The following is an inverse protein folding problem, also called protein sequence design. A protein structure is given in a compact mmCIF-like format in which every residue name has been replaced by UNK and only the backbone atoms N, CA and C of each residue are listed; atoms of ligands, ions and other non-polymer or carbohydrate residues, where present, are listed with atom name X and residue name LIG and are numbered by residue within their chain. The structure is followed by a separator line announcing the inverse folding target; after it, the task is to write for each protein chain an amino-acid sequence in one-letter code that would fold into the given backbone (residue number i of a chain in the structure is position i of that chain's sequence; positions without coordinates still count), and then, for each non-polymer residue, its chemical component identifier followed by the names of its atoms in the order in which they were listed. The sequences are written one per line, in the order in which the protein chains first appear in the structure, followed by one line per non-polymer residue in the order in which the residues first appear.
data_IF_907033840751
#
_entry.id   IF_907033840751
#
_cell.length_a   1.000
_cell.length_b   1.000
_cell.length_c   1.000
_cell.angle_alpha   90.00
_cell.angle_beta   90.00
_cell.angle_gamma   90.00
#
_symmetry.space_group_name_H-M   'P 1'
#
loop_
_entity.id
_entity.type
_entity.pdbx_description
1 polymer ?
#
# COMPACT_ATOMS: atom_id res chain seq x y z
N UNK A 1 -40.25 2.05 -20.45
CA UNK A 1 -41.02 1.24 -20.34
C UNK A 1 -40.31 0.25 -19.48
N UNK A 2 -40.94 -0.19 -18.94
CA UNK A 2 -41.00 -1.09 -18.13
C UNK A 2 -40.12 -2.64 -19.23
N UNK A 3 -39.48 -3.31 -18.83
CA UNK A 3 -39.25 -4.43 -19.50
C UNK A 3 -40.54 -5.40 -19.95
N UNK A 4 -41.11 -5.35 -18.51
CA UNK A 4 -42.51 -6.62 -18.69
C UNK A 4 -43.20 -6.16 -20.08
N UNK A 5 -43.67 -4.62 -20.34
CA UNK A 5 -44.28 -3.76 -21.11
C UNK A 5 -43.66 -4.10 -22.54
N UNK A 6 -42.74 -3.91 -22.72
CA UNK A 6 -41.78 -4.56 -23.68
C UNK A 6 -42.50 -6.07 -24.54
N UNK A 7 -42.39 -6.89 -23.55
CA UNK A 7 -42.49 -8.33 -23.87
C UNK A 7 -44.04 -8.58 -24.01
N UNK A 8 -45.21 -8.03 -23.13
CA UNK A 8 -45.80 -7.68 -23.50
C UNK A 8 -46.90 -6.82 -24.89
N UNK A 9 -46.09 -5.92 -25.16
CA UNK A 9 -46.56 -5.30 -26.81
C UNK A 9 -46.15 -6.27 -28.05
N UNK A 10 -44.76 -6.84 -27.56
CA UNK A 10 -44.45 -8.27 -28.65
C UNK A 10 -45.39 -9.21 -28.46
N UNK A 11 -45.83 -9.43 -27.43
CA UNK A 11 -47.36 -10.77 -27.78
C UNK A 11 -48.39 -10.31 -28.68
N UNK A 12 -48.99 -8.77 -27.73
CA UNK A 12 -49.73 -8.15 -28.42
C UNK A 12 -49.62 -8.06 -30.19
N UNK A 13 -48.26 -7.59 -30.95
CA UNK A 13 -47.68 -7.15 -31.95
C UNK A 13 -47.96 -8.55 -32.74
N UNK A 14 -47.20 -9.90 -32.19
CA UNK A 14 -47.72 -11.09 -32.56
C UNK A 14 -48.63 -11.48 -32.69
N UNK A 15 -49.57 -11.57 -31.80
CA UNK A 15 -51.24 -12.45 -31.62
C UNK A 15 -51.96 -11.00 -32.89
N UNK A 16 -51.92 -9.86 -33.12
CA UNK A 16 -51.71 -9.29 -34.40
C UNK A 16 -52.03 -9.49 -35.68
N UNK A 17 -50.45 -9.99 -35.78
CA UNK A 17 -49.71 -10.00 -37.13
C UNK A 17 -50.60 -11.66 -37.30
N UNK A 18 -50.70 -12.74 -36.58
CA UNK A 18 -51.19 -13.93 -36.83
C UNK A 18 -52.80 -13.87 -37.06
N UNK A 19 -53.68 -12.75 -36.35
CA UNK A 19 -54.88 -12.56 -37.11
C UNK A 19 -55.17 -12.00 -38.47
N UNK A 20 -54.35 -11.34 -38.77
CA UNK A 20 -53.69 -10.51 -39.97
C UNK A 20 -53.67 -11.92 -41.30
N UNK A 21 -52.87 -12.37 -40.81
CA UNK A 21 -52.20 -13.23 -41.87
C UNK A 21 -53.37 -14.87 -41.77
N UNK A 22 -54.00 -14.96 -40.75
CA UNK A 22 -55.62 -15.82 -40.94
C UNK A 22 -56.53 -14.86 -41.73
N UNK A 23 -56.67 -13.76 -41.57
CA UNK A 23 -57.66 -12.75 -42.26
C UNK A 23 -57.34 -12.80 -43.99
N UNK A 24 -56.12 -13.09 -44.07
CA UNK A 24 -55.86 -13.04 -45.26
C UNK A 24 -56.04 -14.07 -46.05
N UNK A 25 -55.30 -15.46 -45.04
CA UNK A 25 -55.88 -16.92 -45.89
C UNK A 25 -57.38 -17.12 -46.43
N UNK A 26 -58.00 -16.67 -45.23
CA UNK A 26 -59.53 -16.67 -45.23
C UNK A 26 -60.02 -15.84 -46.97
N UNK A 27 -59.81 -14.63 -46.84
CA UNK A 27 -59.78 -13.70 -47.83
C UNK A 27 -59.53 -15.17 -49.30
N UNK A 28 -58.56 -15.23 -49.61
CA UNK A 28 -58.08 -16.14 -50.87
C UNK A 28 -58.57 -17.50 -50.84
N UNK A 29 -60.01 -17.45 -49.90
CA UNK A 29 -60.49 -18.72 -50.37
C UNK A 29 -59.56 -20.02 -49.37
N UNK A 30 -58.68 -20.25 -48.49
CA UNK A 30 -57.86 -21.23 -47.86
C UNK A 30 -58.14 -21.95 -46.78
N UNK A 31 -58.86 -21.30 -46.17
CA UNK A 31 -60.25 -21.91 -45.07
C UNK A 31 -61.36 -21.56 -44.84
N UNK A 32 -62.06 -22.56 -44.90
CA UNK A 32 -63.96 -22.24 -45.10
C UNK A 32 -64.16 -21.15 -44.03
N UNK A 33 -64.79 -20.67 -44.58
CA UNK A 33 -65.43 -19.47 -43.52
C UNK A 33 -66.61 -20.19 -41.65
N UNK A 34 -66.78 -21.25 -41.46
CA UNK A 34 -67.29 -21.69 -40.80
C UNK A 34 -66.20 -21.91 -39.75
N UNK A 35 -65.11 -22.13 -40.17
CA UNK A 35 -63.79 -22.57 -38.94
C UNK A 35 -63.43 -21.43 -38.83
N UNK A 36 -63.50 -20.46 -39.23
CA UNK A 36 -62.65 -18.87 -38.76
C UNK A 36 -62.99 -18.44 -37.36
N UNK A 37 -64.21 -19.10 -37.06
CA UNK A 37 -64.23 -18.20 -35.58
C UNK A 37 -63.57 -18.94 -34.40
N UNK A 38 -63.42 -20.40 -34.84
CA UNK A 38 -62.52 -21.22 -34.11
C UNK A 38 -61.31 -21.39 -34.23
N UNK A 39 -60.82 -21.28 -35.12
CA UNK A 39 -59.38 -21.22 -35.57
C UNK A 39 -58.74 -19.87 -34.92
N UNK A 40 -59.48 -18.37 -34.70
CA UNK A 40 -59.23 -17.30 -33.82
C UNK A 40 -59.11 -17.45 -32.38
N UNK A 41 -60.50 -18.18 -32.30
CA UNK A 41 -60.40 -18.36 -30.57
C UNK A 41 -59.30 -18.80 -29.97
N UNK A 42 -59.29 -20.08 -30.97
CA UNK A 42 -57.75 -21.31 -30.64
C UNK A 42 -56.56 -20.03 -30.40
N UNK A 43 -55.94 -19.38 -31.75
CA UNK A 43 -54.78 -18.50 -31.71
C UNK A 43 -55.33 -17.91 -30.79
N UNK A 44 -56.08 -16.98 -30.36
CA UNK A 44 -56.11 -15.62 -29.19
C UNK A 44 -55.90 -16.45 -27.63
N UNK A 45 -56.28 -18.09 -27.25
CA UNK A 45 -56.19 -18.34 -26.24
C UNK A 45 -54.57 -19.00 -26.41
N UNK A 46 -53.82 -19.63 -27.32
CA UNK A 46 -52.93 -20.19 -27.60
C UNK A 46 -51.91 -18.90 -27.13
N UNK A 47 -52.32 -17.66 -27.52
CA UNK A 47 -51.23 -16.12 -27.12
C UNK A 47 -51.01 -15.93 -25.62
N UNK A 48 -52.56 -16.11 -25.32
CA UNK A 48 -52.56 -16.02 -23.54
C UNK A 48 -51.96 -16.79 -22.58
N UNK A 49 -52.04 -18.09 -23.01
CA UNK A 49 -51.64 -19.22 -22.32
C UNK A 49 -49.68 -18.97 -22.71
N UNK A 50 -48.85 -18.61 -23.81
CA UNK A 50 -48.02 -18.16 -24.06
C UNK A 50 -47.33 -17.22 -23.45
N UNK A 51 -48.12 -15.93 -23.66
CA UNK A 51 -47.98 -15.24 -22.74
C UNK A 51 -48.10 -15.35 -21.39
N UNK A 52 -48.61 -16.30 -20.74
CA UNK A 52 -48.79 -16.43 -18.90
C UNK A 52 -47.54 -17.00 -18.74
N UNK A 53 -47.20 -18.34 -19.36
CA UNK A 53 -46.03 -18.92 -19.17
C UNK A 53 -44.52 -18.27 -19.44
N UNK A 54 -44.21 -17.16 -20.36
CA UNK A 54 -43.42 -16.68 -20.76
C UNK A 54 -43.05 -15.58 -19.51
N UNK A 55 -44.28 -14.61 -19.07
CA UNK A 55 -44.09 -14.00 -17.79
C UNK A 55 -43.59 -14.77 -16.51
N UNK A 56 -44.39 -15.65 -16.38
CA UNK A 56 -43.81 -16.63 -15.23
C UNK A 56 -42.50 -17.14 -15.30
N UNK A 57 -42.07 -17.63 -16.57
CA UNK A 57 -40.79 -18.02 -16.60
C UNK A 57 -39.35 -17.12 -16.65
N UNK A 58 -39.77 -15.69 -16.99
CA UNK A 58 -38.85 -14.66 -16.73
C UNK A 58 -38.89 -13.87 -15.44
N UNK A 59 -40.08 -14.38 -14.56
CA UNK A 59 -40.40 -13.26 -13.36
C UNK A 59 -39.19 -13.50 -12.15
N UNK A 60 -38.35 -14.65 -12.46
CA UNK A 60 -37.33 -15.01 -11.41
C UNK A 60 -35.83 -14.04 -11.88
N UNK A 61 -36.10 -13.75 -13.45
CA UNK A 61 -34.73 -12.97 -14.36
C UNK A 61 -35.46 -11.57 -13.39
N UNK A 62 -36.55 -11.05 -13.64
CA UNK A 62 -36.74 -9.45 -13.47
C UNK A 62 -36.75 -9.42 -11.32
N UNK A 63 -36.87 -10.62 -10.92
CA UNK A 63 -36.29 -10.35 -9.82
C UNK A 63 -34.84 -10.23 -9.37
N UNK A 64 -34.11 -11.20 -10.21
CA UNK A 64 -33.11 -10.87 -9.67
C UNK A 64 -32.37 -9.71 -10.48
N UNK A 65 -32.70 -9.23 -11.54
CA UNK A 65 -31.94 -7.79 -12.00
C UNK A 65 -32.91 -6.57 -11.30
N UNK A 66 -33.12 -6.52 -10.38
CA UNK A 66 -33.93 -5.38 -9.22
C UNK A 66 -32.80 -5.59 -8.20
N UNK A 67 -32.39 -6.80 -7.58
CA UNK A 67 -31.81 -7.21 -6.64
C UNK A 67 -30.29 -6.28 -6.72
N UNK A 68 -30.14 -7.54 -8.04
CA UNK A 68 -28.52 -6.45 -8.60
C UNK A 68 -28.37 -5.24 -8.79
N UNK A 69 -29.26 -4.45 -9.22
CA UNK A 69 -29.36 -3.06 -8.98
C UNK A 69 -29.63 -2.04 -8.17
N UNK A 70 -30.23 -2.73 -7.09
CA UNK A 70 -30.49 -2.37 -5.30
C UNK A 70 -28.77 -2.65 -4.97
N UNK A 71 -28.63 -3.44 -4.82
CA UNK A 71 -27.18 -3.89 -4.27
C UNK A 71 -26.07 -3.14 -5.41
N UNK A 72 -25.64 -2.93 -6.99
CA UNK A 72 -25.03 -1.85 -7.29
C UNK A 72 -25.07 -0.59 -6.26
N UNK A 73 -26.42 0.04 -6.26
CA UNK A 73 -26.42 1.29 -5.77
C UNK A 73 -25.52 1.42 -4.13
N UNK A 74 -26.47 0.15 -3.35
CA UNK A 74 -25.41 -0.07 -2.06
C UNK A 74 -23.77 0.27 -2.17
N UNK A 75 -23.36 -0.80 -3.36
CA UNK A 75 -22.31 -0.61 -3.28
C UNK A 75 -21.61 1.08 -3.61
N UNK A 76 -22.54 1.57 -4.56
CA UNK A 76 -21.90 3.00 -5.38
C UNK A 76 -21.71 4.09 -3.97
N UNK A 77 -22.43 3.39 -2.71
CA UNK A 77 -23.28 4.19 -1.82
C UNK A 77 -21.68 3.62 -0.35
N UNK A 78 -21.28 2.69 -0.84
CA UNK A 78 -19.75 2.16 0.10
C UNK A 78 -20.53 1.02 1.05
N UNK A 79 -21.11 1.00 0.92
CA UNK A 79 -22.44 -0.12 1.69
C UNK A 79 -22.06 -1.57 1.26
N UNK A 80 -20.94 -2.74 1.45
CA UNK A 80 -20.40 -3.74 1.09
C UNK A 80 -20.77 -5.00 1.99
N UNK A 81 -22.21 -4.69 2.97
CA UNK A 81 -22.48 -5.32 4.08
C UNK A 81 -23.28 -6.09 3.77
N UNK A 82 -23.41 -6.71 2.64
CA UNK A 82 -24.60 -7.69 1.46
C UNK A 82 -24.42 -7.94 0.68
N UNK A 83 -24.17 -10.06 0.64
CA UNK A 83 -24.09 -10.94 -0.50
C UNK A 83 -25.43 -10.80 -1.38
N UNK A 84 -25.36 -10.80 -2.31
CA UNK A 84 -26.59 -10.54 -3.73
C UNK A 84 -26.70 -11.98 -3.98
N UNK A 85 -28.05 -12.66 -3.54
CA UNK A 85 -28.21 -13.58 -4.05
C UNK A 85 -29.34 -14.02 -5.08
N UNK A 86 -28.59 -14.29 -6.07
CA UNK A 86 -29.80 -14.67 -7.28
C UNK A 86 -30.15 -15.97 -7.41
N UNK A 87 -31.59 -15.71 -7.65
CA UNK A 87 -32.54 -17.36 -8.76
C UNK A 87 -32.51 -16.85 -9.33
N UNK A 88 -32.53 -18.28 -10.24
CA UNK A 88 -33.26 -18.14 -11.91
C UNK A 88 -31.72 -18.80 -12.48
N UNK A 89 -31.78 -18.43 -14.51
CA UNK A 89 -30.50 -19.65 -14.90
C UNK A 89 -29.55 -19.24 -14.29
N UNK A 90 -28.35 -20.31 -14.84
CA UNK A 90 -26.93 -20.43 -14.14
C UNK A 90 -26.39 -19.10 -14.67
N UNK A 91 -26.58 -18.33 -15.53
CA UNK A 91 -25.95 -17.29 -16.08
C UNK A 91 -26.32 -16.40 -15.14
N UNK A 92 -27.39 -16.10 -14.58
CA UNK A 92 -27.66 -15.44 -13.78
C UNK A 92 -27.05 -15.30 -12.29
N UNK A 93 -26.64 -16.73 -11.46
CA UNK A 93 -26.30 -16.88 -10.29
C UNK A 93 -24.67 -16.34 -10.94
N UNK A 94 -23.58 -17.08 -12.22
CA UNK A 94 -22.94 -16.59 -12.65
C UNK A 94 -22.62 -15.36 -12.34
N UNK A 95 -23.53 -14.52 -13.35
CA UNK A 95 -23.24 -12.81 -12.50
C UNK A 95 -23.49 -12.81 -11.40
N UNK A 96 -24.23 -13.02 -10.55
CA UNK A 96 -24.22 -12.52 -9.21
C UNK A 96 -23.54 -13.04 -8.35
N UNK A 97 -22.28 -14.43 -8.78
CA UNK A 97 -21.46 -14.46 -7.80
C UNK A 97 -19.94 -14.08 -8.41
N UNK A 98 -19.94 -13.53 -9.72
CA UNK A 98 -18.85 -12.41 -10.19
C UNK A 98 -18.86 -10.95 -9.54
N UNK A 99 -20.52 -10.55 -8.99
CA UNK A 99 -20.72 -9.12 -8.68
C UNK A 99 -20.31 -9.23 -7.39
N UNK A 100 -20.83 -10.43 -7.24
CA UNK A 100 -20.22 -10.59 -5.19
C UNK A 100 -18.46 -10.43 -5.06
N UNK A 101 -18.10 -11.09 -5.79
CA UNK A 101 -16.83 -11.01 -5.49
C UNK A 101 -15.86 -9.58 -6.23
N UNK A 102 -16.41 -9.03 -7.11
CA UNK A 102 -16.04 -7.82 -7.60
C UNK A 102 -16.31 -6.51 -6.22
N UNK A 103 -17.41 -7.19 -5.21
CA UNK A 103 -17.87 -6.17 -4.38
C UNK A 103 -16.82 -6.27 -3.58
N UNK A 104 -16.38 -7.88 -2.74
CA UNK A 104 -15.51 -7.95 -1.97
C UNK A 104 -14.26 -7.42 -2.10
N UNK A 105 -13.53 -7.38 -3.28
CA UNK A 105 -12.35 -6.84 -3.92
C UNK A 105 -12.32 -5.24 -3.52
N UNK A 106 -13.66 -4.74 -4.03
CA UNK A 106 -13.68 -3.10 -3.82
C UNK A 106 -13.96 -2.72 -2.50
N UNK A 107 -14.43 -3.59 -1.33
CA UNK A 107 -14.54 -3.33 0.02
C UNK A 107 -12.94 -3.48 0.22
N UNK A 108 -12.17 -4.49 -0.27
CA UNK A 108 -10.65 -5.09 0.81
C UNK A 108 -10.06 -3.37 0.02
N UNK A 109 -10.41 -2.98 -1.06
CA UNK A 109 -9.21 -2.05 -1.73
C UNK A 109 -9.59 -0.25 -1.03
N UNK A 110 -10.91 -0.41 -0.89
CA UNK A 110 -11.29 0.88 -0.11
C UNK A 110 -10.99 0.45 1.85
N UNK A 111 -11.36 -0.40 2.48
CA UNK A 111 -10.42 -0.63 3.34
C UNK A 111 -8.63 -0.38 3.63
N UNK A 112 -8.00 -0.63 3.06
CA UNK A 112 -7.12 -0.62 2.14
C UNK A 112 -6.67 0.86 2.12
N UNK A 113 -7.59 1.24 1.58
CA UNK A 113 -7.27 3.33 1.05
C UNK A 113 -7.52 3.71 2.26
N UNK A 114 -8.60 3.59 3.10
CA UNK A 114 -8.67 4.38 4.67
C UNK A 114 -8.36 4.04 5.54
N UNK A 115 -7.24 3.17 5.63
CA UNK A 115 -5.73 2.52 6.34
C UNK A 115 -4.68 3.36 5.98
N UNK A 116 -4.61 3.32 4.79
CA UNK A 116 -3.27 4.43 4.39
C UNK A 116 -3.25 5.90 4.21
N UNK A 117 -4.97 6.02 4.16
CA UNK A 117 -5.15 7.81 4.63
C UNK A 117 -5.08 8.00 5.76
N UNK A 118 -5.83 7.26 6.97
CA UNK A 118 -5.22 7.12 8.80
C UNK A 118 -4.24 7.45 8.61
N UNK A 119 -2.97 6.46 8.07
CA UNK A 119 -1.74 5.91 8.55
C UNK A 119 -1.18 7.78 7.75
N UNK A 120 -1.41 8.42 6.56
CA UNK A 120 -0.85 9.47 6.30
C UNK A 120 -1.35 10.72 7.51
N UNK A 121 -2.16 10.55 8.08
CA UNK A 121 -2.78 11.47 8.82
C UNK A 121 -2.25 11.54 10.14
N UNK A 122 -1.74 10.78 11.01
CA UNK A 122 -0.94 10.38 11.90
C UNK A 122 0.27 11.06 11.41
N UNK A 123 1.12 10.72 10.42
CA UNK A 123 2.54 11.13 9.85
C UNK A 123 2.50 12.26 10.10
N UNK A 124 1.71 13.29 9.57
CA UNK A 124 1.27 14.56 9.00
C UNK A 124 1.24 15.33 11.03
N UNK A 125 0.47 14.77 11.52
CA UNK A 125 0.27 15.18 13.03
C UNK A 125 1.38 15.10 13.69
N UNK A 126 2.07 13.72 13.23
CA UNK A 126 3.36 13.73 14.42
C UNK A 126 4.79 14.50 13.86
N UNK A 127 4.80 14.59 12.69
CA UNK A 127 6.12 15.37 11.47
C UNK A 127 5.82 16.66 12.04
N UNK A 128 3.98 17.48 12.25
CA UNK A 128 3.80 18.68 12.78
C UNK A 128 4.35 18.88 14.32
N UNK A 129 4.42 17.94 15.04
CA UNK A 129 5.35 17.86 16.33
C UNK A 129 6.23 17.70 16.53
N UNK A 130 7.05 17.27 15.45
CA UNK A 130 8.80 16.73 15.82
C UNK A 130 9.16 18.27 15.07
N UNK A 131 8.47 18.66 14.35
CA UNK A 131 8.88 19.92 13.53
C UNK A 131 8.81 20.93 14.59
N UNK A 132 7.61 21.39 15.33
CA UNK A 132 7.42 22.46 16.49
C UNK A 132 8.26 22.78 17.30
N UNK A 133 8.86 21.51 17.83
CA UNK A 133 9.34 21.43 18.89
C UNK A 133 10.48 21.76 18.78
N UNK A 134 11.30 21.65 17.83
CA UNK A 134 13.25 22.82 17.52
C UNK A 134 12.69 23.68 17.12
N UNK A 135 11.69 24.24 16.41
CA UNK A 135 11.16 25.57 15.92
C UNK A 135 11.09 26.59 17.41
N UNK A 136 10.43 25.73 17.93
CA UNK A 136 10.20 26.60 19.15
C UNK A 136 11.33 27.08 20.25
N UNK A 137 12.49 25.82 20.66
CA UNK A 137 13.84 25.96 21.03
C UNK A 137 14.54 26.76 20.61
N UNK A 138 14.67 26.78 18.78
CA UNK A 138 15.03 28.32 18.13
C UNK A 138 15.11 29.37 18.55
N UNK A 139 13.83 29.73 18.20
CA UNK A 139 13.11 30.95 18.42
C UNK A 139 13.26 31.46 20.39
N UNK A 140 12.87 30.82 20.56
CA UNK A 140 13.25 31.16 22.45
C UNK A 140 14.98 31.06 22.89
N UNK A 141 15.72 30.35 22.20
CA UNK A 141 16.78 30.71 22.22
C UNK A 141 17.66 32.07 21.26
N UNK A 142 16.63 32.44 20.78
CA UNK A 142 17.33 33.93 19.58
C UNK A 142 16.44 34.94 20.50
N UNK A 143 15.60 34.76 20.86
CA UNK A 143 14.59 35.76 21.47
C UNK A 143 15.35 35.52 22.77
N UNK A 144 15.73 34.91 24.03
CA UNK A 144 16.77 34.73 25.27
C UNK A 144 18.25 35.43 24.85
N UNK A 145 18.30 35.55 23.35
CA UNK A 145 19.74 36.72 23.28
C UNK A 145 19.59 37.48 22.77
N UNK A 146 18.85 38.29 22.08
CA UNK A 146 17.59 39.79 21.60
C UNK A 146 18.04 40.32 22.63
N UNK A 147 16.99 39.74 24.41
CA UNK A 147 16.85 40.09 25.39
C UNK A 147 17.66 40.39 26.27
N UNK A 148 18.99 39.90 25.97
CA UNK A 148 20.18 40.35 26.91
C UNK A 148 20.27 39.17 28.08
N UNK A 149 19.27 38.33 27.83
CA UNK A 149 19.18 37.14 28.93
C UNK A 149 20.14 35.82 28.92
N UNK A 150 20.64 35.74 27.59
CA UNK A 150 22.11 34.97 27.61
C UNK A 150 23.09 36.24 27.21
N UNK A 151 24.10 35.75 27.75
CA UNK A 151 24.64 36.73 28.14
C UNK A 151 26.30 36.59 27.08
N UNK A 152 26.74 37.52 26.55
CA UNK A 152 28.00 37.54 25.56
C UNK A 152 28.84 36.25 25.71
N UNK A 153 29.39 35.57 27.02
CA UNK A 153 30.18 34.66 26.83
C UNK A 153 29.59 32.97 26.86
N UNK A 154 28.04 33.23 26.67
CA UNK A 154 27.64 31.81 26.72
C UNK A 154 26.57 32.04 25.14
N UNK A 155 26.88 32.88 24.38
CA UNK A 155 26.93 32.89 22.87
C UNK A 155 26.20 32.19 22.05
N UNK A 156 27.96 31.40 22.50
CA UNK A 156 28.51 30.52 20.97
C UNK A 156 27.80 29.41 21.62
N UNK A 157 27.34 28.73 22.45
CA UNK A 157 26.70 27.48 22.80
C UNK A 157 25.53 28.02 22.61
N UNK A 158 24.74 28.50 22.60
CA UNK A 158 23.30 28.93 22.01
C UNK A 158 23.18 29.08 20.75
N UNK A 159 24.37 29.31 19.76
CA UNK A 159 24.40 29.71 18.58
C UNK A 159 25.06 27.99 18.49
N UNK A 160 25.45 26.98 18.78
CA UNK A 160 25.28 25.95 18.54
C UNK A 160 24.38 25.13 18.66
N UNK A 161 23.84 25.43 19.71
CA UNK A 161 22.37 24.68 19.82
C UNK A 161 21.10 25.12 18.77
N UNK A 162 21.29 26.06 18.57
CA UNK A 162 20.38 26.72 17.14
C UNK A 162 20.93 25.94 15.58
N UNK A 163 22.41 25.74 15.67
CA UNK A 163 22.77 24.63 14.32
C UNK A 163 22.50 23.45 14.19
N UNK A 164 22.55 22.99 15.96
CA UNK A 164 21.85 21.57 16.14
C UNK A 164 20.85 21.04 15.81
N UNK A 165 19.67 22.30 15.92
CA UNK A 165 18.33 22.57 16.04
C UNK A 165 17.84 22.44 14.47
N UNK A 166 18.53 23.53 13.72
CA UNK A 166 18.45 23.45 12.20
C UNK A 166 18.76 22.19 11.09
N UNK A 167 19.66 21.47 11.90
CA UNK A 167 20.69 20.45 11.08
C UNK A 167 19.44 19.33 11.33
N UNK A 168 18.74 19.17 12.35
CA UNK A 168 17.59 18.31 13.01
C UNK A 168 16.27 18.41 11.99
N UNK A 169 15.84 19.51 11.96
CA UNK A 169 14.83 19.70 10.70
C UNK A 169 15.46 19.80 9.40
N UNK A 170 16.38 20.17 9.05
CA UNK A 170 16.69 19.53 7.84
C UNK A 170 17.13 18.05 7.36
N UNK A 171 17.57 17.54 8.42
CA UNK A 171 16.84 15.88 7.91
C UNK A 171 15.62 15.33 8.14
N UNK A 172 14.38 16.26 9.27
CA UNK A 172 12.92 15.79 9.03
C UNK A 172 12.57 16.28 7.39
N UNK A 173 12.88 17.02 7.01
CA UNK A 173 12.45 17.94 5.79
C UNK A 173 12.82 16.80 4.98
N UNK A 174 13.96 15.90 5.29
CA UNK A 174 14.72 15.14 4.02
C UNK A 174 13.55 13.92 4.01
N UNK A 175 13.82 13.56 5.15
CA UNK A 175 12.60 12.27 5.38
C UNK A 175 11.32 12.29 4.71
N UNK A 176 10.49 13.54 5.45
CA UNK A 176 9.30 14.28 4.87
C UNK A 176 9.37 13.86 3.06
N UNK A 177 10.10 14.94 2.01
CA UNK A 177 10.61 14.62 0.88
C UNK A 177 10.62 13.12 0.45
N UNK A 178 11.31 12.40 0.83
CA UNK A 178 11.01 10.97 0.11
C UNK A 178 10.19 10.37 0.70
N UNK A 179 9.37 10.05 1.93
CA UNK A 179 8.03 9.79 1.65
C UNK A 179 7.24 10.20 0.46
N UNK A 180 6.74 11.36 0.65
CA UNK A 180 5.89 12.08 -0.58
C UNK A 180 6.15 12.02 -1.53
N UNK A 181 7.72 12.17 -2.04
CA UNK A 181 8.20 11.85 -3.65
C UNK A 181 7.72 10.94 -4.01
N UNK A 182 8.28 9.47 -3.20
CA UNK A 182 7.90 8.02 -3.99
C UNK A 182 6.74 7.65 -3.61
N UNK A 183 5.52 8.21 -3.11
CA UNK A 183 4.33 8.07 -3.35
C UNK A 183 3.84 7.96 -4.81
N UNK A 184 4.30 9.09 -5.40
CA UNK A 184 3.67 10.24 -6.70
C UNK A 184 4.63 9.12 -7.76
N UNK A 185 6.20 8.74 -7.69
CA UNK A 185 6.83 8.49 -8.51
C UNK A 185 7.66 7.06 -9.07
N UNK A 186 6.32 5.94 -8.99
CA UNK A 186 6.34 4.51 -9.35
C UNK A 186 6.55 4.70 -10.85
N UNK A 187 6.90 5.66 -11.40
CA UNK A 187 6.96 5.30 -12.93
C UNK A 187 8.52 6.50 -13.51
N UNK A 188 9.43 5.38 -13.57
CA UNK A 188 10.47 5.64 -14.71
C UNK A 188 11.41 6.81 -14.08
N UNK A 189 12.86 6.39 -13.71
CA UNK A 189 13.63 6.71 -13.87
C UNK A 189 14.76 5.56 -13.65
N UNK A 190 14.90 5.82 -15.08
CA UNK A 190 16.56 4.80 -15.74
C UNK A 190 17.40 4.73 -14.53
N UNK A 191 17.42 3.97 -13.59
CA UNK A 191 18.14 3.40 -12.67
C UNK A 191 19.71 3.09 -13.40
N UNK A 192 20.33 4.29 -13.84
CA UNK A 192 22.19 3.75 -14.18
C UNK A 192 22.38 2.53 -13.04
N UNK A 193 22.49 1.28 -13.96
CA UNK A 193 23.48 0.00 -13.11
C UNK A 193 24.83 0.38 -12.82
N UNK A 194 25.09 1.17 -12.10
CA UNK A 194 26.49 0.97 -11.70
C UNK A 194 27.03 -0.08 -11.60
N UNK A 195 28.28 -0.29 -11.75
CA UNK A 195 29.06 -1.31 -11.50
C UNK A 195 29.71 -0.59 -9.31
N UNK A 196 29.22 -1.38 -8.71
CA UNK A 196 28.63 -1.26 -6.82
C UNK A 196 30.01 -1.96 -6.42
N UNK A 197 31.54 -1.59 -5.89
CA UNK A 197 32.26 -2.30 -5.29
C UNK A 197 32.09 -2.50 -3.81
N UNK A 198 31.23 -3.73 -3.37
CA UNK A 198 31.01 -3.72 -1.72
C UNK A 198 31.75 -3.15 -0.51
N UNK A 199 33.28 -3.13 -0.62
CA UNK A 199 33.91 -2.97 -0.34
C UNK A 199 33.58 -1.33 -0.31
N UNK A 200 34.06 -0.61 -1.36
CA UNK A 200 34.05 0.28 -1.03
C UNK A 200 32.89 1.26 -0.68
N UNK A 201 31.73 0.93 -1.05
CA UNK A 201 30.51 1.10 -0.34
C UNK A 201 30.15 0.93 0.93
N UNK A 202 30.68 -0.23 1.86
CA UNK A 202 31.06 -0.22 3.36
C UNK A 202 31.40 0.72 3.91
N UNK A 203 32.84 1.04 3.16
CA UNK A 203 34.05 1.75 3.77
C UNK A 203 33.55 3.41 3.58
N UNK A 204 32.77 3.68 2.75
CA UNK A 204 31.95 5.24 2.53
C UNK A 204 31.39 4.98 3.24
N UNK A 205 30.42 4.06 3.34
CA UNK A 205 29.31 4.52 4.64
C UNK A 205 29.21 4.29 6.48
N UNK A 206 30.40 4.06 6.22
CA UNK A 206 31.06 3.88 7.45
C UNK A 206 32.36 5.39 7.73
N UNK A 207 32.32 5.81 6.87
CA UNK A 207 33.26 6.98 7.00
C UNK A 207 32.30 8.15 7.59
N UNK A 208 31.07 7.87 7.66
CA UNK A 208 29.74 9.23 8.30
C UNK A 208 30.25 9.00 9.70
N UNK A 209 30.10 7.64 9.77
CA UNK A 209 30.11 7.40 11.67
C UNK A 209 31.80 7.47 12.12
N UNK A 210 32.75 7.95 11.64
CA UNK A 210 34.05 7.65 11.90
C UNK A 210 34.58 8.49 13.29
N UNK A 211 33.69 9.80 13.15
CA UNK A 211 33.51 10.44 14.74
C UNK A 211 33.29 9.88 15.72
N UNK A 212 31.89 8.86 15.24
CA UNK A 212 31.07 8.52 16.93
C UNK A 212 31.90 6.88 17.26
N UNK A 213 32.12 6.83 15.95
CA UNK A 213 33.40 5.13 16.28
C UNK A 213 34.52 5.17 17.19
N UNK A 214 35.01 6.72 16.91
CA UNK A 214 36.33 7.40 17.61
C UNK A 214 35.58 7.79 19.44
N UNK A 215 34.78 8.41 19.24
CA UNK A 215 34.03 9.54 20.22
C UNK A 215 33.68 8.19 21.60
N UNK A 216 33.21 7.35 21.40
CA UNK A 216 32.17 5.96 21.36
C UNK A 216 33.21 4.89 21.84
N UNK A 217 34.28 5.00 21.09
CA UNK A 217 35.49 3.37 21.19
C UNK A 217 35.01 2.03 20.87
N UNK A 218 33.68 2.08 19.70
CA UNK A 218 33.23 0.88 19.30
C UNK A 218 34.29 0.08 18.26
N UNK A 219 33.94 -1.09 18.83
CA UNK A 219 34.95 -2.38 17.81
C UNK A 219 33.55 -2.77 16.52
N UNK A 220 34.61 -1.95 15.22
CA UNK A 220 33.52 -1.89 14.13
C UNK A 220 34.48 -2.81 13.54
N UNK A 221 33.61 -4.28 12.65
CA UNK A 221 34.08 -5.07 11.97
C UNK A 221 33.09 -5.32 10.33
N UNK A 222 34.08 -4.88 9.76
CA UNK A 222 33.84 -4.79 8.12
C UNK A 222 34.36 -6.16 7.37
N UNK A 223 33.45 -7.32 6.83
CA UNK A 223 33.58 -8.12 5.98
C UNK A 223 32.38 -7.77 4.43
N UNK A 224 33.59 -8.14 3.61
CA UNK A 224 33.17 -8.85 2.38
C UNK A 224 32.99 -9.62 1.65
N UNK A 225 32.24 -10.99 1.05
CA UNK A 225 32.51 -12.10 0.69
C UNK A 225 32.12 -11.94 -0.70
N UNK A 226 32.77 -12.51 -1.46
CA UNK A 226 33.73 -12.74 -1.64
C UNK A 226 34.49 -11.58 -1.55
N UNK A 227 35.66 -11.13 -1.35
CA UNK A 227 36.90 -10.17 -1.25
C UNK A 227 36.42 -9.48 -2.52
N UNK A 228 36.36 -8.10 -2.72
CA UNK A 228 36.06 -7.19 -4.47
C UNK A 228 34.95 -7.55 -4.86
N UNK A 229 33.90 -8.06 -3.93
CA UNK A 229 32.75 -8.75 -4.69
C UNK A 229 31.97 -7.30 -5.45
N UNK A 230 31.34 -7.01 -6.21
CA UNK A 230 30.86 -6.18 -7.12
C UNK A 230 29.18 -6.44 -7.14
N UNK A 231 28.68 -5.75 -6.87
CA UNK A 231 27.12 -5.39 -7.53
C UNK A 231 26.59 -4.66 -8.37
N UNK A 232 25.37 -4.97 -9.12
CA UNK A 232 24.79 -3.60 -10.39
C UNK A 232 23.43 -3.22 -9.70
N UNK A 233 23.56 -1.74 -9.15
CA UNK A 233 22.56 -1.31 -8.56
C UNK A 233 22.63 -0.01 -8.38
N UNK A 234 21.74 1.03 -8.07
CA UNK A 234 21.94 2.13 -7.48
C UNK A 234 22.63 2.21 -6.18
N UNK A 235 23.36 2.91 -6.35
CA UNK A 235 24.46 3.27 -5.15
C UNK A 235 23.81 3.85 -4.01
N UNK A 236 23.10 5.13 -4.29
CA UNK A 236 22.47 6.06 -3.43
C UNK A 236 21.64 5.24 -2.93
N UNK A 237 20.80 4.48 -3.68
CA UNK A 237 20.26 3.73 -2.37
C UNK A 237 20.09 2.53 -1.63
N UNK A 238 21.56 1.71 -2.20
CA UNK A 238 22.59 0.87 -1.18
C UNK A 238 23.01 1.91 -0.12
N UNK A 239 23.29 2.86 -0.27
CA UNK A 239 24.06 4.05 0.79
C UNK A 239 23.47 3.97 1.62
N UNK A 240 22.07 4.76 1.34
CA UNK A 240 21.19 5.19 2.15
C UNK A 240 20.29 4.27 3.06
N UNK A 241 20.18 2.61 2.76
CA UNK A 241 19.39 1.82 3.07
C UNK A 241 20.75 1.46 4.55
N UNK A 242 22.12 1.34 4.08
CA UNK A 242 22.97 1.13 5.09
C UNK A 242 23.29 2.23 5.89
N UNK A 243 23.22 3.23 5.61
CA UNK A 243 23.47 4.63 6.76
C UNK A 243 21.80 4.21 7.67
N UNK A 244 20.77 4.40 7.10
CA UNK A 244 19.60 3.78 8.13
C UNK A 244 19.67 2.63 8.97
N UNK A 245 20.62 1.14 8.67
CA UNK A 245 20.80 0.60 9.80
C UNK A 245 21.47 1.18 10.64
N UNK A 246 23.01 1.18 9.71
CA UNK A 246 23.83 1.24 10.57
C UNK A 246 23.37 2.64 11.85
N UNK A 247 22.83 3.54 11.75
CA UNK A 247 22.40 4.41 12.41
C UNK A 247 21.45 3.79 13.53
N UNK A 248 20.33 2.83 12.97
CA UNK A 248 19.85 2.37 14.01
C UNK A 248 20.43 1.68 14.82
N UNK A 249 21.63 0.53 14.79
CA UNK A 249 22.42 -0.16 15.20
C UNK A 249 22.86 1.29 16.41
N UNK A 250 23.63 2.14 15.97
CA UNK A 250 24.83 2.81 17.05
C UNK A 250 23.53 3.30 17.99
N UNK A 251 21.87 3.90 17.80
CA UNK A 251 21.26 4.46 18.57
C UNK A 251 20.95 3.39 19.63
N UNK A 252 20.82 2.09 19.25
CA UNK A 252 20.40 1.09 19.93
C UNK A 252 21.22 0.49 21.15
N UNK A 253 22.85 0.70 20.89
CA UNK A 253 23.13 -0.47 21.48
C UNK A 253 24.00 1.02 22.20
N UNK A 254 25.06 0.37 23.13
CA UNK A 254 25.94 1.23 24.21
C UNK A 254 27.25 1.46 23.63
N UNK A 255 27.90 2.70 23.72
CA UNK A 255 29.39 2.69 23.56
C UNK A 255 29.92 1.60 24.07
N UNK A 256 31.40 1.23 23.45
CA UNK A 256 32.18 0.70 23.81
C UNK A 256 31.62 -0.87 23.00
N UNK A 257 30.75 -1.32 22.41
CA UNK A 257 30.07 -2.56 21.80
C UNK A 257 30.19 -2.56 20.57
N UNK A 258 30.20 -4.10 19.98
CA UNK A 258 30.46 -4.50 18.70
C UNK A 258 29.36 -4.01 18.01
N UNK A 259 30.43 -3.53 16.49
CA UNK A 259 29.23 -3.51 15.27
C UNK A 259 29.92 -4.54 14.55
N UNK A 260 29.12 -5.18 13.65
CA UNK A 260 29.65 -5.90 12.81
C UNK A 260 29.09 -5.79 11.16
N UNK A 261 29.31 -5.53 10.25
CA UNK A 261 28.54 -4.87 9.20
C UNK A 261 29.39 -6.10 8.14
N UNK A 262 28.41 -7.03 7.54
CA UNK A 262 29.14 -8.35 6.71
C UNK A 262 28.31 -8.12 5.23
N UNK A 263 28.78 -7.88 3.89
CA UNK A 263 28.53 -8.37 2.90
C UNK A 263 28.68 -9.15 2.45
N UNK A 264 27.79 -10.39 2.03
CA UNK A 264 28.12 -11.65 0.65
C UNK A 264 26.98 -11.40 -0.48
N UNK A 265 27.81 -12.04 -1.66
CA UNK A 265 27.56 -12.25 -2.21
C UNK A 265 27.31 -13.56 -3.31
N UNK A 266 26.34 -14.50 -2.94
CA UNK A 266 26.55 -15.66 -3.27
C UNK A 266 25.05 -15.88 -3.83
N UNK A 267 25.33 -17.21 -4.94
CA UNK A 267 24.68 -17.55 -5.82
C UNK A 267 23.35 -16.39 -6.56
N UNK A 268 23.70 -15.44 -6.87
CA UNK A 268 23.12 -14.53 -7.36
C UNK A 268 22.35 -13.61 -6.61
N UNK A 269 22.76 -14.14 -5.12
CA UNK A 269 21.78 -12.96 -4.51
C UNK A 269 22.88 -12.15 -3.40
N UNK A 270 22.83 -10.85 -3.38
CA UNK A 270 23.48 -9.91 -2.18
C UNK A 270 22.43 -9.58 -1.40
N UNK A 271 23.32 -10.43 -0.23
CA UNK A 271 22.85 -9.95 1.62
C UNK A 271 24.01 -8.90 2.02
N UNK A 272 23.18 -7.96 2.77
CA UNK A 272 24.36 -6.87 3.76
C UNK A 272 23.51 -7.25 5.02
N UNK A 273 24.33 -7.71 6.26
CA UNK A 273 24.01 -7.70 7.44
C UNK A 273 24.61 -6.50 8.28
N UNK A 274 23.87 -6.26 9.44
CA UNK A 274 24.41 -4.91 10.20
C UNK A 274 23.85 -5.70 11.52
N UNK A 275 24.91 -5.93 12.18
CA UNK A 275 24.59 -6.81 13.79
C UNK A 275 24.74 -5.69 14.50
N UNK A 276 24.24 -5.25 16.02
CA UNK A 276 24.96 -4.87 17.40
C UNK A 276 24.80 -5.64 17.93
N UNK A 277 24.81 -5.02 19.21
CA UNK A 277 24.88 -5.93 21.06
C UNK A 277 24.17 -5.04 21.59
N UNK A 278 22.74 -4.24 21.03
CA UNK A 278 22.09 -3.65 21.38
C UNK A 278 21.13 -4.30 22.91
N UNK A 279 20.29 -3.16 23.25
CA UNK A 279 19.03 -3.78 23.80
C UNK A 279 18.45 -4.68 23.15
N UNK A 280 17.95 -5.37 21.85
CA UNK A 280 17.42 -6.15 21.48
C UNK A 280 15.73 -5.45 21.14
N UNK A 281 15.09 -7.08 20.67
CA UNK A 281 13.44 -6.37 20.18
C UNK A 281 12.57 -7.57 20.38
N UNK A 282 11.56 -6.63 21.18
CA UNK A 282 10.79 -7.94 21.77
C UNK A 282 10.13 -8.86 20.22
N UNK A 283 9.42 -10.24 20.36
CA UNK A 283 9.29 -10.77 19.54
C UNK A 283 7.83 -10.34 19.03
N UNK A 284 7.29 -9.43 19.82
CA UNK A 284 5.66 -8.53 19.28
C UNK A 284 5.76 -7.22 18.46
N UNK A 285 6.96 -6.89 18.49
CA UNK A 285 7.42 -5.51 17.91
C UNK A 285 8.11 -5.67 16.58
N UNK A 286 8.66 -7.06 16.36
CA UNK A 286 9.34 -7.71 15.14
C UNK A 286 8.54 -7.25 13.53
N UNK A 287 7.93 -7.17 13.71
CA UNK A 287 6.96 -6.80 12.44
C UNK A 287 6.54 -5.29 12.27
N UNK A 288 6.38 -4.81 13.44
CA UNK A 288 6.04 -3.33 13.42
C UNK A 288 6.85 -2.18 13.29
N UNK A 289 8.25 -2.39 13.77
CA UNK A 289 9.64 -1.62 13.64
C UNK A 289 9.59 -1.15 12.34
N UNK A 290 9.13 -1.60 11.13
CA UNK A 290 9.27 -1.13 9.87
C UNK A 290 8.12 -0.30 9.67
N UNK A 291 7.17 -0.50 10.06
CA UNK A 291 5.80 0.51 10.06
C UNK A 291 6.64 2.11 10.64
N UNK A 292 6.22 3.23 9.56
CA UNK A 292 6.39 4.34 9.50
C UNK A 292 6.48 5.03 10.73
N UNK A 293 7.10 5.63 11.53
CA UNK A 293 6.64 6.56 12.92
C UNK A 293 6.49 5.32 14.03
N UNK A 294 6.68 4.31 14.46
CA UNK A 294 6.55 3.20 14.98
C UNK A 294 7.88 3.42 15.90
N UNK A 295 7.70 3.26 17.47
CA UNK A 295 8.82 2.84 17.89
C UNK A 295 8.20 2.38 19.40
N UNK A 296 9.15 1.03 19.80
CA UNK A 296 9.05 0.42 21.06
C UNK A 296 8.63 1.42 22.38
N UNK A 297 7.34 1.41 22.65
CA UNK A 297 7.37 2.39 23.76
C UNK A 297 8.81 2.49 25.13
N UNK A 298 9.10 1.55 25.38
CA UNK A 298 10.67 2.33 25.89
C UNK A 298 11.93 2.62 25.44
N UNK A 299 11.95 3.56 24.55
CA UNK A 299 12.83 4.35 23.58
C UNK A 299 12.14 5.75 23.17
N UNK A 300 10.72 5.80 23.35
CA UNK A 300 9.93 7.34 24.03
C UNK A 300 11.21 8.54 24.26
N UNK A 301 12.19 7.86 25.18
CA UNK A 301 12.81 8.40 26.23
C UNK A 301 13.18 9.61 25.04
N UNK A 302 12.83 11.34 25.37
CA UNK A 302 13.99 11.82 24.09
C UNK A 302 15.37 12.02 24.16
N UNK A 303 15.88 11.20 24.59
CA UNK A 303 17.84 11.50 23.97
C UNK A 303 18.09 10.79 23.61
N UNK A 304 16.87 9.87 23.11
CA UNK A 304 17.48 9.07 21.59
C UNK A 304 17.34 9.50 20.52
N UNK A 305 16.49 10.41 20.58
CA UNK A 305 16.39 11.44 18.78
C UNK A 305 16.02 10.53 17.57
N UNK A 306 15.44 9.93 17.49
CA UNK A 306 14.47 9.32 16.29
C UNK A 306 13.14 9.39 15.92
N UNK A 307 12.97 9.29 14.79
CA UNK A 307 11.70 9.92 14.44
C UNK A 307 10.62 8.71 14.14
N UNK A 308 11.58 7.34 14.28
CA UNK A 308 10.77 6.11 13.43
C UNK A 308 10.55 6.04 11.85
N UNK A 309 11.42 6.95 11.31
CA UNK A 309 11.08 6.62 10.21
C UNK A 309 12.22 5.89 9.08
N UNK A 310 13.39 6.05 9.95
CA UNK A 310 14.98 5.19 9.28
C UNK A 310 14.71 4.06 8.54
N UNK A 311 14.32 2.82 9.72
CA UNK A 311 13.87 1.34 9.25
C UNK A 311 13.01 1.37 7.72
N UNK A 312 11.53 2.28 8.16
CA UNK A 312 10.78 2.32 7.04
C UNK A 312 11.22 2.71 5.79
N UNK A 313 11.42 3.36 5.31
CA UNK A 313 12.95 4.61 4.34
C UNK A 313 13.68 3.22 4.18
N UNK A 314 14.12 2.29 4.90
CA UNK A 314 15.18 1.61 4.44
C UNK A 314 14.34 0.27 3.83
N UNK A 315 13.15 -0.16 4.12
CA UNK A 315 12.38 -1.21 3.68
C UNK A 315 11.89 -0.98 2.05
N UNK A 316 11.42 0.21 2.00
CA UNK A 316 10.80 1.20 0.63
C UNK A 316 11.59 1.27 0.47
N UNK A 317 13.08 1.20 0.00
CA UNK A 317 14.48 1.31 -0.36
C UNK A 317 14.67 -0.07 -1.33
N UNK A 318 14.90 -0.91 0.32
CA UNK A 318 15.17 -2.42 -0.84
C UNK A 318 13.69 -2.63 -1.49
N UNK A 319 12.98 -2.32 -1.11
CA UNK A 319 11.68 -3.15 -2.31
C UNK A 319 11.74 -2.64 -3.13
N UNK A 320 12.04 -0.95 -3.72
CA UNK A 320 12.63 -0.67 -5.05
C UNK A 320 13.43 -1.10 -6.05
N UNK A 321 14.00 -1.70 -4.88
CA UNK A 321 15.50 -2.29 -5.48
C UNK A 321 15.20 -4.14 -5.95
N UNK A 322 14.04 -4.48 -5.58
CA UNK A 322 13.61 -5.92 -5.84
C UNK A 322 14.11 -6.84 -4.72
N UNK A 323 13.95 -6.33 -3.31
CA UNK A 323 14.67 -6.94 -2.42
C UNK A 323 13.61 -6.62 -0.75
N UNK A 324 14.60 -7.23 0.37
CA UNK A 324 13.67 -6.88 1.41
C UNK A 324 14.48 -6.92 2.26
N UNK A 325 14.20 -6.11 3.90
CA UNK A 325 14.90 -6.28 5.05
C UNK A 325 14.10 -7.04 5.98
N UNK A 326 14.92 -8.08 6.03
CA UNK A 326 14.53 -8.86 7.79
C UNK A 326 15.66 -8.37 8.79
N UNK A 327 14.46 -8.88 9.72
CA UNK A 327 15.50 -9.02 11.09
C UNK A 327 15.52 -9.85 12.06
N UNK A 328 16.43 -10.27 12.78
CA UNK A 328 16.40 -11.33 13.71
C UNK A 328 17.11 -10.88 15.12
N UNK A 329 16.68 -10.52 16.00
CA UNK A 329 16.79 -9.79 17.49
C UNK A 329 16.36 -10.94 18.37
N UNK A 330 17.00 -10.60 19.52
CA UNK A 330 16.83 -10.94 20.93
C UNK A 330 16.70 -9.99 22.03
N UNK A 331 15.78 -9.91 22.81
CA UNK A 331 15.73 -8.94 23.61
C UNK A 331 16.97 -9.26 25.07
N UNK A 332 17.81 -7.94 24.71
CA UNK A 332 18.65 -8.23 25.98
C UNK A 332 20.10 -8.77 25.24
N UNK A 333 19.78 -9.26 24.21
CA UNK A 333 21.60 -9.26 23.55
C UNK A 333 21.97 -8.68 21.96
N UNK A 334 20.62 -7.68 21.39
CA UNK A 334 20.80 -7.14 20.07
C UNK A 334 20.26 -7.81 18.23
N UNK A 335 20.66 -6.97 17.90
CA UNK A 335 19.67 -7.47 16.53
C UNK A 335 21.09 -7.27 15.62
N UNK A 336 19.94 -8.20 14.31
CA UNK A 336 20.65 -8.13 13.00
C UNK A 336 20.00 -7.85 12.19
N UNK A 337 19.97 -6.52 11.07
CA UNK A 337 19.26 -6.38 10.47
C UNK A 337 19.72 -6.70 8.82
N UNK A 338 19.05 -7.82 7.54
CA UNK A 338 19.64 -8.22 7.11
C UNK A 338 18.49 -7.55 5.32
N UNK A 339 19.64 -6.72 4.48
CA UNK A 339 18.96 -6.67 3.31
C UNK A 339 19.05 -7.48 2.23
N UNK A 340 18.50 -8.11 1.97
CA UNK A 340 18.63 -9.19 0.87
C UNK A 340 17.78 -8.69 -0.77
N UNK A 341 19.32 -8.88 -1.32
CA UNK A 341 18.53 -8.56 -2.83
C UNK A 341 18.46 -9.56 -3.99
N UNK A 342 17.96 -10.09 -5.06
CA UNK A 342 18.23 -10.69 -5.65
C UNK A 342 18.53 -10.36 -7.06
N UNK A 343 19.77 -10.55 -7.36
CA UNK A 343 20.71 -9.99 -8.90
C UNK A 343 20.22 -10.94 -10.28
N UNK A 344 18.92 -10.24 -10.66
CA UNK A 344 18.50 -11.16 -11.63
C UNK A 344 19.87 -10.72 -12.98
N UNK A 345 20.10 -12.11 -13.20
CA UNK A 345 21.05 -12.17 -14.49
C UNK A 345 20.69 -11.37 -15.94
N UNK A 346 20.81 -10.25 -15.92
CA UNK A 346 20.68 -9.85 -17.57
C UNK A 346 20.66 -10.52 -18.42
#
# INVERSE_FOLDING_TARGET
MKLKSYILVGYIISTLLTIIVVFWAVQKMLIAKSEIYFLLGMTIVASLVGAGISLFLLSPVFTSLGKLKEHAKRVADKDFSSNLEVQGPVEFQQLGQAFNEMSHDLQATFDSLEESEREKGLMIAQLSHDIKTPITSIQATVEGILDGVIKEGEQDHYLATIGRQTERLNKLVEELNFLTLNTARNQVETTSKDSIFLDQLLIECMSEFQFLIEQEERDVHLQVIPESARTEGDYAKLSRILVNLVNNAFKYSAPGTKLEVVAKLENNQLSISVTDEGQGIASEDLESIFKRLYRVETSRNMKTGGHGLGLAIARELAHQLGGEITVSSQYGLGSTFTLVLNQNKA
#
